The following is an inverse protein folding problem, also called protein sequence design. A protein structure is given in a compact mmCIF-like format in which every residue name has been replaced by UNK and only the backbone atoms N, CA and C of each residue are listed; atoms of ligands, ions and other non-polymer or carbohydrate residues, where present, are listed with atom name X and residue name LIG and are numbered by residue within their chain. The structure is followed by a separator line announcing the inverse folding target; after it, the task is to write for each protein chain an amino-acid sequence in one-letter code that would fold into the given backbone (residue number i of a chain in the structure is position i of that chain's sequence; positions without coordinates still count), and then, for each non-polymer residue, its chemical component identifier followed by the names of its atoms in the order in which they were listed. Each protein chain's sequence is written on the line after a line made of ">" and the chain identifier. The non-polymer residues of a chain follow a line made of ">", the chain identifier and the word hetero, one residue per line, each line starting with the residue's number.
data_IF_542969240035
#
_entry.id   IF_542969240035
#
_cell.length_a   1.000
_cell.length_b   1.000
_cell.length_c   1.000
_cell.angle_alpha   90.00
_cell.angle_beta   90.00
_cell.angle_gamma   90.00
#
_symmetry.space_group_name_H-M   'P 1'
#
loop_
_entity.id
_entity.type
_entity.pdbx_description
1 polymer ?
#
# COMPACT_ATOMS: atom_id res chain seq x y z
N UNK A 1 13.35 8.71 6.92
CA UNK A 1 13.48 9.86 7.12
C UNK A 1 14.60 10.39 8.32
N UNK A 2 14.84 11.54 7.56
CA UNK A 2 15.73 12.16 8.50
C UNK A 2 16.31 13.60 8.84
N UNK A 3 14.98 14.28 8.14
CA UNK A 3 14.85 15.61 7.61
C UNK A 3 15.42 16.20 9.05
N UNK A 4 14.63 16.02 10.10
CA UNK A 4 14.69 16.52 11.55
C UNK A 4 15.32 15.62 12.30
N UNK A 5 15.38 16.16 13.80
CA UNK A 5 15.94 15.67 15.10
C UNK A 5 14.96 13.92 15.49
N UNK A 6 14.00 13.73 14.29
CA UNK A 6 13.18 12.57 14.52
C UNK A 6 14.36 11.73 13.53
N UNK A 7 14.61 10.51 13.78
CA UNK A 7 15.05 9.58 12.71
C UNK A 7 13.43 8.57 12.40
N UNK A 8 12.83 8.45 11.96
CA UNK A 8 12.12 7.43 11.31
C UNK A 8 12.03 6.39 10.15
N UNK A 9 12.26 5.54 10.58
CA UNK A 9 12.16 4.12 9.47
C UNK A 9 10.88 4.31 8.95
N UNK A 10 10.82 3.63 7.72
CA UNK A 10 9.63 3.24 6.94
C UNK A 10 10.11 2.18 6.15
N UNK A 11 8.86 1.23 5.75
CA UNK A 11 9.43 0.69 4.42
C UNK A 11 8.21 1.62 3.15
N UNK A 12 8.02 1.00 2.16
CA UNK A 12 7.24 0.91 1.16
C UNK A 12 6.11 0.45 0.97
N UNK A 13 5.89 0.24 2.14
CA UNK A 13 4.28 -1.16 2.29
C UNK A 13 3.75 0.01 3.12
N UNK A 14 4.12 0.93 3.87
CA UNK A 14 2.94 1.92 4.67
C UNK A 14 3.35 1.03 6.12
N UNK A 15 4.50 0.33 6.55
CA UNK A 15 5.01 0.16 7.82
C UNK A 15 5.80 1.09 8.09
N UNK A 16 5.70 1.49 9.44
CA UNK A 16 6.70 2.99 10.36
C UNK A 16 7.33 1.82 11.12
N UNK A 17 8.63 2.15 11.51
CA UNK A 17 9.38 1.45 12.41
C UNK A 17 9.71 -0.26 12.06
N UNK A 18 10.80 -1.60 12.71
CA UNK A 18 11.30 -2.07 12.65
C UNK A 18 11.30 -2.76 13.60
N UNK A 19 10.92 -3.84 14.68
CA UNK A 19 12.04 -4.45 15.50
C UNK A 19 11.96 -5.69 14.43
N UNK A 20 12.96 -6.46 15.36
CA UNK A 20 14.10 -5.80 16.00
C UNK A 20 15.44 -5.03 15.70
N UNK A 21 15.31 -3.87 15.09
CA UNK A 21 16.16 -3.45 14.53
C UNK A 21 16.46 -2.20 15.82
N UNK A 22 16.84 -2.04 16.63
CA UNK A 22 17.24 -1.24 17.84
C UNK A 22 17.48 0.07 17.28
N UNK A 23 18.23 0.80 16.37
CA UNK A 23 18.37 1.93 16.20
C UNK A 23 17.95 2.63 15.34
N UNK A 24 16.49 2.32 14.62
CA UNK A 24 15.45 2.87 14.21
C UNK A 24 14.18 3.68 14.86
N UNK A 25 13.63 4.48 14.18
CA UNK A 25 12.73 5.18 14.36
C UNK A 25 12.81 6.01 15.86
N UNK A 26 14.32 6.56 15.90
CA UNK A 26 14.63 7.10 17.00
C UNK A 26 14.78 8.84 17.33
N UNK A 27 14.70 9.04 19.04
CA UNK A 27 14.76 10.37 18.95
C UNK A 27 15.53 10.84 20.27
N UNK A 28 17.18 11.51 20.35
CA UNK A 28 17.26 12.24 19.15
C UNK A 28 17.45 11.42 18.19
N UNK A 29 17.69 11.68 16.51
CA UNK A 29 18.76 11.18 15.57
C UNK A 29 20.30 11.40 15.88
N UNK A 30 20.70 11.00 16.86
CA UNK A 30 21.88 10.45 16.96
C UNK A 30 22.64 9.33 17.93
N UNK A 31 23.89 9.15 18.48
CA UNK A 31 24.20 7.73 18.94
C UNK A 31 23.42 7.48 20.54
N UNK A 32 22.92 8.76 20.97
CA UNK A 32 22.26 8.86 22.19
C UNK A 32 20.70 8.57 22.03
N UNK A 33 20.28 8.46 20.97
CA UNK A 33 18.65 8.32 20.75
C UNK A 33 18.38 7.37 21.13
N UNK A 34 16.86 7.50 21.80
CA UNK A 34 16.28 6.04 22.56
C UNK A 34 14.99 5.36 21.12
N UNK A 35 14.78 4.85 20.67
CA UNK A 35 13.81 3.99 20.10
C UNK A 35 12.41 4.88 20.37
N UNK A 36 11.43 5.20 19.82
CA UNK A 36 10.22 5.36 20.44
C UNK A 36 9.35 4.90 19.88
N UNK A 37 9.16 4.29 18.69
CA UNK A 37 7.93 3.39 18.63
C UNK A 37 8.74 2.14 17.98
N UNK A 38 7.82 0.42 18.22
CA UNK A 38 8.17 -0.62 17.76
C UNK A 38 8.27 -1.07 16.43
N UNK A 39 6.45 -1.18 16.01
CA UNK A 39 6.32 -0.80 14.82
C UNK A 39 4.91 -0.22 14.70
N UNK A 40 4.12 0.41 13.70
CA UNK A 40 3.41 1.42 13.08
C UNK A 40 2.75 0.64 11.73
N UNK A 41 1.59 -0.20 11.36
CA UNK A 41 0.74 -0.46 10.17
C UNK A 41 -0.40 0.51 9.96
N UNK A 42 -0.36 0.63 8.52
CA UNK A 42 -2.03 1.03 8.19
C UNK A 42 -2.29 -0.30 8.22
N UNK A 43 -3.87 -0.22 9.00
CA UNK A 43 -4.84 -0.97 8.41
C UNK A 43 -6.12 -0.58 8.18
N UNK A 44 -6.27 -0.83 6.80
CA UNK A 44 -7.93 -0.45 6.56
C UNK A 44 -8.65 -1.63 6.64
N UNK A 45 -9.85 -1.29 7.59
CA UNK A 45 -11.06 -2.54 7.18
C UNK A 45 -12.26 -2.21 6.64
N UNK A 46 -12.42 -3.13 6.35
CA UNK A 46 -13.81 -2.71 5.29
C UNK A 46 -14.86 -4.00 5.30
N UNK A 47 -16.24 -4.14 5.63
CA UNK A 47 -17.31 -4.85 5.26
C UNK A 47 -17.88 -4.94 3.99
N UNK A 48 -17.60 -6.35 3.30
CA UNK A 48 -18.34 -6.35 1.83
C UNK A 48 -19.21 -7.10 1.90
N UNK A 49 -20.39 -7.54 0.91
CA UNK A 49 -21.64 -8.48 0.55
C UNK A 49 -21.33 -8.88 -0.78
N UNK A 50 -21.55 -10.38 -0.82
CA UNK A 50 -21.85 -10.63 -1.79
C UNK A 50 -22.90 -11.85 -2.02
N UNK A 51 -23.55 -11.35 -2.92
CA UNK A 51 -24.80 -12.28 -3.26
C UNK A 51 -24.82 -13.74 -3.04
N UNK A 52 -25.95 -14.26 -2.51
CA UNK A 52 -25.64 -15.58 -1.90
C UNK A 52 -26.85 -16.53 -3.11
N UNK A 53 -26.71 -17.13 -3.84
CA UNK A 53 -27.51 -18.00 -4.91
C UNK A 53 -28.12 -18.91 -4.42
N UNK A 54 -27.23 -18.86 -2.99
CA UNK A 54 -28.38 -20.14 -1.95
C UNK A 54 -28.17 -22.05 -2.74
N UNK A 55 -27.36 -21.99 -3.72
CA UNK A 55 -27.20 -23.03 -4.28
C UNK A 55 -25.87 -23.49 -3.97
N UNK A 56 -25.52 -24.15 -2.72
CA UNK A 56 -24.08 -24.69 -2.55
C UNK A 56 -23.38 -25.81 -3.65
N UNK A 57 -23.60 -25.56 -4.80
CA UNK A 57 -22.93 -26.31 -5.70
C UNK A 57 -22.39 -25.07 -6.74
N UNK A 58 -22.56 -24.32 -6.62
CA UNK A 58 -22.09 -22.89 -6.95
C UNK A 58 -20.92 -22.05 -6.08
N UNK A 59 -20.32 -21.16 -7.16
CA UNK A 59 -19.30 -20.32 -5.94
C UNK A 59 -19.73 -18.75 -6.11
N UNK A 60 -19.98 -18.02 -5.23
CA UNK A 60 -20.64 -17.02 -4.88
C UNK A 60 -19.68 -15.93 -5.19
N UNK A 61 -20.07 -15.27 -6.69
CA UNK A 61 -18.52 -14.26 -6.60
C UNK A 61 -19.60 -12.92 -7.27
N UNK A 62 -20.55 -12.86 -6.87
CA UNK A 62 -21.02 -11.37 -7.34
C UNK A 62 -21.21 -10.11 -5.84
N UNK A 63 -20.24 -9.01 -6.04
CA UNK A 63 -20.70 -8.25 -4.30
C UNK A 63 -22.12 -7.68 -4.88
N UNK A 64 -22.72 -7.42 -4.16
CA UNK A 64 -23.61 -6.18 -3.74
C UNK A 64 -22.23 -4.75 -3.66
N UNK A 65 -22.67 -3.69 -4.72
CA UNK A 65 -21.94 -2.63 -4.60
C UNK A 65 -23.15 -1.48 -3.86
N UNK A 66 -24.45 -1.89 -4.20
CA UNK A 66 -25.01 -0.51 -3.54
C UNK A 66 -26.18 -1.17 -2.29
N UNK A 67 -25.47 -0.56 -1.34
CA UNK A 67 -26.31 -1.25 0.09
C UNK A 67 -27.82 -1.05 0.35
N UNK A 68 -28.44 -0.04 -0.64
CA UNK A 68 -30.11 -0.36 -0.54
C UNK A 68 -30.60 -1.67 -1.12
N UNK A 69 -29.68 -2.60 -1.99
CA UNK A 69 -30.57 -3.66 -2.41
C UNK A 69 -29.95 -4.59 -1.12
N UNK A 70 -29.84 -4.23 -0.36
CA UNK A 70 -29.21 -5.68 0.48
C UNK A 70 -30.48 -6.32 1.38
N UNK A 71 -31.69 -5.32 1.55
CA UNK A 71 -33.36 -6.29 1.54
C UNK A 71 -33.58 -7.33 0.14
N UNK A 72 -32.83 -7.17 -0.71
CA UNK A 72 -33.66 -7.68 -2.31
C UNK A 72 -32.84 -9.27 -2.38
N UNK A 73 -31.46 -9.00 -1.86
CA UNK A 73 -30.92 -10.50 -1.90
C UNK A 73 -30.46 -11.51 -0.58
N UNK A 74 -30.64 -12.45 -0.24
CA UNK A 74 -29.46 -13.24 0.47
C UNK A 74 -27.93 -13.01 -0.15
N UNK A 75 -27.30 -13.05 1.11
CA UNK A 75 -26.07 -12.47 1.18
C UNK A 75 -25.10 -13.11 2.15
N UNK A 76 -23.80 -12.95 1.54
CA UNK A 76 -22.71 -13.57 2.52
C UNK A 76 -22.01 -12.25 3.21
N UNK A 77 -21.62 -12.24 4.01
CA UNK A 77 -20.59 -10.93 4.65
C UNK A 77 -19.32 -11.29 5.07
N UNK A 78 -18.07 -10.64 4.11
CA UNK A 78 -17.04 -10.63 4.22
C UNK A 78 -16.38 -9.66 4.88
N UNK A 79 -15.27 -9.85 6.04
CA UNK A 79 -14.63 -8.81 6.60
C UNK A 79 -13.25 -8.52 6.46
N UNK A 80 -12.54 -7.70 5.65
CA UNK A 80 -11.47 -7.31 5.10
C UNK A 80 -10.30 -6.67 5.71
N UNK A 81 -9.09 -7.09 6.13
CA UNK A 81 -8.51 -6.43 7.24
C UNK A 81 -7.10 -6.30 6.35
N UNK A 82 -6.88 -4.95 5.67
CA UNK A 82 -5.75 -5.06 4.77
C UNK A 82 -4.83 -3.93 5.16
N UNK A 83 -3.33 -4.64 5.46
CA UNK A 83 -2.42 -4.05 6.03
C UNK A 83 -1.32 -4.86 5.08
N UNK A 84 0.64 -4.07 5.82
CA UNK A 84 1.11 -5.15 5.10
C UNK A 84 2.33 -4.45 6.94
N UNK A 85 2.44 -5.36 7.33
CA UNK A 85 3.23 -5.74 8.80
C UNK A 85 4.36 -6.73 8.60
N UNK A 86 5.81 -6.89 9.57
CA UNK A 86 6.29 -7.61 9.71
C UNK A 86 6.14 -8.59 10.04
N UNK A 87 5.05 -8.55 10.86
CA UNK A 87 4.03 -9.84 11.59
C UNK A 87 3.39 -10.87 11.04
N UNK A 88 3.33 -11.97 11.11
CA UNK A 88 1.39 -12.73 10.83
C UNK A 88 0.89 -12.32 9.90
N UNK A 89 1.41 -12.21 8.47
CA UNK A 89 0.78 -11.94 7.16
C UNK A 89 0.66 -13.09 6.59
N UNK A 90 -0.71 -13.05 6.51
CA UNK A 90 -1.15 -14.72 5.12
C UNK A 90 0.24 -13.78 3.88
N UNK A 91 -0.48 -15.46 3.25
CA UNK A 91 0.84 -15.41 2.39
C UNK A 91 -0.10 -16.43 1.29
N UNK A 92 0.54 -16.80 -0.01
CA UNK A 92 0.13 -17.73 -1.16
C UNK A 92 0.51 -19.06 -0.57
N UNK A 93 0.27 -20.48 -0.92
CA UNK A 93 0.22 -21.20 -0.77
C UNK A 93 2.21 -21.32 -0.85
N UNK A 94 2.26 -21.48 -1.42
CA UNK A 94 4.21 -21.59 -1.37
C UNK A 94 4.61 -20.84 -0.39
N UNK A 95 3.87 -20.09 0.54
CA UNK A 95 4.46 -18.97 1.45
C UNK A 95 5.78 -18.05 0.81
N UNK A 96 5.51 -17.34 -0.71
CA UNK A 96 6.67 -16.81 -1.01
C UNK A 96 6.37 -15.13 -1.24
N UNK A 97 5.06 -15.07 -1.20
CA UNK A 97 4.12 -14.02 -1.53
C UNK A 97 3.69 -13.50 0.03
N UNK A 98 3.61 -12.90 0.58
CA UNK A 98 2.87 -12.43 1.23
C UNK A 98 1.52 -11.22 0.61
N UNK A 99 0.30 -11.87 1.17
CA UNK A 99 -0.52 -10.80 0.79
C UNK A 99 -1.22 -9.71 1.52
N UNK A 100 -0.77 -8.38 1.27
CA UNK A 100 -0.90 -7.38 1.95
C UNK A 100 -1.11 -5.91 1.22
N UNK A 101 -0.30 -5.22 1.66
CA UNK A 101 -0.10 -3.73 0.71
C UNK A 101 1.48 -4.14 0.47
N UNK A 102 1.05 -3.73 -1.37
CA UNK A 102 2.43 -3.82 -2.03
C UNK A 102 2.74 -2.39 -2.63
N UNK A 103 4.16 -2.39 -2.85
CA UNK A 103 4.44 -0.96 -3.53
C UNK A 103 3.99 -0.68 -4.85
N UNK A 104 3.65 0.50 -5.18
CA UNK A 104 3.09 0.62 -7.16
C UNK A 104 4.33 0.75 -7.78
N UNK A 105 4.57 0.00 -8.77
CA UNK A 105 5.89 -0.14 -9.80
C UNK A 105 5.83 1.58 -10.77
N UNK A 106 6.88 2.21 -10.50
CA UNK A 106 6.83 3.57 -11.51
C UNK A 106 6.52 4.77 -10.03
N UNK A 107 6.56 4.82 -8.86
CA UNK A 107 6.29 5.93 -7.99
C UNK A 107 7.76 5.86 -6.81
N UNK A 108 8.30 5.29 -8.07
CA UNK A 108 10.15 4.93 -7.17
C UNK A 108 11.01 4.00 -7.72
N UNK A 109 12.59 4.55 -8.12
CA UNK A 109 13.25 3.64 -8.60
C UNK A 109 13.71 2.88 -7.65
N UNK A 110 13.14 1.65 -8.63
CA UNK A 110 13.33 -0.37 -8.33
C UNK A 110 15.11 -0.44 -7.75
N UNK A 111 15.51 0.47 -8.46
CA UNK A 111 17.02 -0.03 -8.16
C UNK A 111 17.76 0.54 -7.06
N UNK A 112 17.36 1.08 -6.18
CA UNK A 112 17.46 2.50 -4.91
C UNK A 112 17.11 1.11 -4.22
N UNK A 113 18.04 2.05 -3.02
CA UNK A 113 17.11 1.39 -1.87
C UNK A 113 16.64 2.41 -0.73
N UNK A 114 16.19 3.31 -0.85
CA UNK A 114 15.06 3.82 -0.83
C UNK A 114 13.98 4.31 -1.23
N UNK A 115 12.74 4.16 -0.60
CA UNK A 115 11.47 4.75 -1.06
C UNK A 115 11.65 6.21 -1.72
N UNK A 116 11.08 7.29 -2.63
CA UNK A 116 11.10 8.05 -2.93
C UNK A 116 11.31 9.44 -1.83
N UNK A 117 12.61 9.60 -1.89
CA UNK A 117 12.78 11.38 -1.02
C UNK A 117 12.95 12.14 -2.20
N UNK A 118 12.47 13.46 -1.48
CA UNK A 118 12.88 14.95 -1.93
C UNK A 118 13.88 14.64 -2.23
N UNK A 119 15.05 14.65 -1.34
CA UNK A 119 16.26 15.61 -1.29
C UNK A 119 17.57 14.01 -2.18
N UNK A 120 16.94 13.09 -2.78
CA UNK A 120 17.68 11.93 -3.42
C UNK A 120 16.58 11.53 -5.09
N UNK A 121 17.65 12.20 -5.83
CA UNK A 121 16.88 12.36 -6.98
C UNK A 121 16.65 11.08 -7.73
N UNK A 122 17.70 10.11 -7.38
CA UNK A 122 18.08 8.85 -7.73
C UNK A 122 17.21 7.53 -7.30
N UNK A 123 16.46 8.50 -5.75
CA UNK A 123 14.99 7.14 -5.52
C UNK A 123 13.73 7.45 -5.93
N UNK A 124 13.97 8.45 -7.33
CA UNK A 124 12.08 8.61 -7.99
C UNK A 124 12.43 8.07 -8.95
N UNK A 125 11.53 7.47 -9.60
CA UNK A 125 11.12 7.31 -10.94
C UNK A 125 11.63 7.43 -12.07
N UNK A 126 12.23 6.72 -12.69
CA UNK A 126 13.07 7.03 -13.35
C UNK A 126 12.95 7.56 -14.87
N UNK A 127 10.89 6.78 -15.28
CA UNK A 127 10.32 6.97 -15.88
C UNK A 127 9.32 8.36 -16.09
N UNK A 128 9.57 8.90 -14.79
CA UNK A 128 8.96 10.64 -14.61
C UNK A 128 7.57 9.68 -14.02
N UNK A 129 6.49 9.97 -12.56
CA UNK A 129 5.79 10.14 -12.10
C UNK A 129 4.71 9.64 -12.60
N UNK A 130 3.72 8.47 -12.24
CA UNK A 130 2.80 8.17 -13.03
C UNK A 130 0.81 9.02 -12.89
N UNK A 131 0.98 9.65 -13.76
CA UNK A 131 -0.69 10.30 -13.83
C UNK A 131 -1.68 9.68 -14.92
N UNK A 132 -3.24 10.13 -14.81
CA UNK A 132 -4.21 9.54 -15.69
C UNK A 132 -3.37 9.25 -17.14
N UNK A 133 -2.76 10.85 -17.69
CA UNK A 133 -2.83 10.80 -18.90
C UNK A 133 -1.08 10.16 -19.58
N UNK A 134 -0.72 9.71 -18.37
CA UNK A 134 0.99 9.31 -18.79
C UNK A 134 1.82 9.55 -17.65
N UNK A 135 2.86 9.09 -17.71
CA UNK A 135 4.12 9.88 -16.66
C UNK A 135 4.34 11.38 -17.28
N UNK A 136 4.16 12.00 -15.98
CA UNK A 136 4.50 13.61 -15.90
C UNK A 136 6.29 13.81 -15.25
N UNK A 137 7.37 14.95 -15.43
CA UNK A 137 7.89 15.73 -14.43
C UNK A 137 9.01 14.66 -14.85
N UNK A 138 9.42 13.93 -15.82
CA UNK A 138 10.17 13.28 -15.69
C UNK A 138 11.73 14.16 -14.92
N UNK A 139 12.35 13.34 -14.25
CA UNK A 139 13.61 14.09 -13.37
C UNK A 139 13.30 15.10 -12.36
N UNK A 140 12.01 15.40 -12.24
CA UNK A 140 11.28 16.36 -11.05
C UNK A 140 10.88 15.56 -9.70
N UNK A 141 10.90 16.16 -8.40
CA UNK A 141 9.91 16.30 -7.82
C UNK A 141 8.28 16.43 -7.60
N UNK A 142 7.59 15.15 -7.55
CA UNK A 142 6.47 15.28 -7.21
C UNK A 142 5.80 16.25 -5.97
N UNK A 143 6.32 17.08 -5.54
CA UNK A 143 6.30 17.88 -4.41
C UNK A 143 4.49 18.44 -4.17
N UNK A 144 4.51 18.07 -3.28
CA UNK A 144 2.84 18.11 -2.66
C UNK A 144 2.90 19.73 -3.00
N UNK A 145 3.37 20.33 -3.05
CA UNK A 145 3.24 22.06 -3.05
C UNK A 145 3.38 22.57 -4.51
N UNK A 146 3.82 21.82 -5.70
CA UNK A 146 4.08 21.70 -6.68
C UNK A 146 5.13 20.91 -7.50
N UNK A 147 5.26 20.70 -8.30
CA UNK A 147 6.44 20.61 -9.60
C UNK A 147 7.56 20.51 -8.93
N UNK A 148 8.61 19.91 -8.40
CA UNK A 148 9.64 20.15 -8.34
C UNK A 148 9.78 21.09 -6.59
N UNK A 149 8.62 21.77 -6.15
CA UNK A 149 8.76 22.44 -5.05
C UNK A 149 8.99 21.20 -3.53
N UNK A 150 10.34 21.54 -3.00
CA UNK A 150 10.59 20.57 -1.19
C UNK A 150 10.66 22.06 -0.82
N UNK A 151 9.72 22.12 -0.11
CA UNK A 151 9.06 22.93 1.24
C UNK A 151 9.87 22.64 2.19
N UNK A 152 9.32 21.13 2.72
CA UNK A 152 9.73 20.43 3.76
C UNK A 152 11.28 19.93 3.50
N UNK A 153 12.10 20.21 4.91
CA UNK A 153 13.26 19.86 4.86
C UNK A 153 13.31 18.26 4.16
N UNK A 154 12.47 17.28 4.55
CA UNK A 154 12.21 16.18 3.88
C UNK A 154 10.87 15.76 3.75
N UNK A 155 10.29 15.62 2.11
CA UNK A 155 9.41 14.62 2.28
C UNK A 155 9.48 13.29 1.46
N UNK A 156 8.68 12.53 1.90
CA UNK A 156 8.72 11.00 0.60
C UNK A 156 7.42 11.30 0.62
N UNK A 157 6.88 10.61 -0.74
CA UNK A 157 5.91 10.32 -1.60
C UNK A 157 5.83 8.65 -2.15
N UNK A 158 5.03 7.89 -1.91
CA UNK A 158 4.97 6.49 -2.49
C UNK A 158 3.61 6.43 -2.27
N UNK A 159 3.01 4.83 -3.32
CA UNK A 159 1.79 4.35 -3.39
C UNK A 159 2.39 3.03 -2.94
N UNK A 160 0.79 2.24 -2.17
CA UNK A 160 0.79 1.35 -2.33
C UNK A 160 -0.81 0.41 -2.66
N UNK A 161 -0.86 -0.75 -3.32
CA UNK A 161 -2.23 -1.12 -3.53
C UNK A 161 -2.19 -2.67 -3.08
N UNK A 162 -3.27 -3.11 -2.76
CA UNK A 162 -3.29 -4.59 -2.37
C UNK A 162 -4.10 -5.83 -3.54
N UNK A 163 -3.89 -5.40 -5.15
CA UNK A 163 -3.84 -5.75 -5.64
C UNK A 163 -3.89 -7.81 -6.16
N UNK A 164 -2.23 -7.92 -5.30
CA UNK A 164 -1.77 -9.37 -5.40
C UNK A 164 -2.37 -9.57 -3.80
N UNK A 165 -3.07 -9.24 -3.39
CA UNK A 165 -3.51 -9.69 -2.06
C UNK A 165 -4.91 -11.00 -3.00
N UNK A 166 -4.41 -11.95 -2.77
CA UNK A 166 -5.38 -13.10 -3.37
C UNK A 166 -6.23 -14.29 -2.58
N UNK A 167 -6.15 -13.92 -1.09
CA UNK A 167 -6.98 -14.40 -0.06
C UNK A 167 -8.16 -15.14 -0.68
N UNK A 168 -9.17 -14.05 -1.06
CA UNK A 168 -10.42 -14.59 -1.03
C UNK A 168 -10.46 -14.67 -2.69
N UNK A 169 -9.31 -15.71 -3.00
CA UNK A 169 -9.77 -15.92 -4.35
C UNK A 169 -9.22 -17.40 -5.17
N UNK A 170 -8.71 -17.79 -3.71
CA UNK A 170 -8.51 -19.27 -3.87
C UNK A 170 -9.62 -20.70 -4.31
N UNK A 171 -9.21 -21.35 -4.91
CA UNK A 171 -9.90 -22.74 -5.65
C UNK A 171 -10.89 -23.48 -4.41
N UNK A 172 -10.81 -23.10 -3.24
CA UNK A 172 -11.02 -23.77 -1.91
C UNK A 172 -12.10 -22.72 -1.58
N UNK A 173 -12.24 -21.59 -2.24
CA UNK A 173 -12.71 -20.89 -1.24
C UNK A 173 -14.17 -20.85 -1.47
N UNK A 174 -15.65 -20.96 -0.54
CA UNK A 174 -16.88 -20.72 -0.83
C UNK A 174 -17.33 -19.54 -1.28
N UNK A 175 -16.80 -18.67 -1.16
CA UNK A 175 -17.42 -17.10 -1.34
C UNK A 175 -16.08 -16.91 -2.28
N UNK A 176 -16.10 -16.07 -3.61
CA UNK A 176 -14.97 -15.38 -4.13
C UNK A 176 -15.06 -13.46 -4.17
N UNK A 177 -14.43 -13.01 -3.51
CA UNK A 177 -14.59 -11.46 -3.98
C UNK A 177 -13.97 -11.07 -4.91
N UNK A 178 -14.63 -10.16 -6.53
CA UNK A 178 -13.39 -9.64 -7.04
C UNK A 178 -13.82 -7.70 -6.55
N UNK A 179 -12.99 -7.27 -6.36
CA UNK A 179 -13.54 -5.93 -6.48
C UNK A 179 -13.11 -4.98 -7.43
N UNK A 180 -12.94 -5.38 -8.81
CA UNK A 180 -12.44 -4.97 -10.12
C UNK A 180 -12.73 -5.96 -11.08
N UNK A 181 -14.16 -6.45 -10.78
CA UNK A 181 -14.24 -7.49 -11.66
C UNK A 181 -13.17 -8.92 -11.59
N UNK A 182 -13.72 -9.79 -12.20
CA UNK A 182 -12.99 -11.49 -12.10
C UNK A 182 -12.35 -10.95 -14.08
N UNK A 183 -12.69 -10.33 -14.50
CA UNK A 183 -11.80 -10.38 -15.85
C UNK A 183 -10.69 -9.26 -16.01
N UNK A 184 -10.45 -8.36 -14.49
CA UNK A 184 -9.47 -7.63 -14.14
C UNK A 184 -8.35 -8.12 -13.77
N UNK A 185 -6.96 -8.35 -14.64
CA UNK A 185 -5.92 -8.80 -14.30
C UNK A 185 -5.15 -7.02 -13.67
N UNK A 186 -4.21 -7.67 -12.67
CA UNK A 186 -3.10 -6.99 -12.31
C UNK A 186 -2.23 -7.00 -13.30
N UNK A 187 -1.86 -5.31 -13.47
CA UNK A 187 -0.37 -5.22 -14.38
C UNK A 187 0.72 -5.09 -14.31
N UNK A 188 1.64 -4.94 -15.60
CA UNK A 188 2.92 -5.18 -15.02
C UNK A 188 3.42 -4.22 -13.79
N UNK A 189 2.80 -2.91 -13.52
CA UNK A 189 3.19 -1.18 -13.00
C UNK A 189 2.28 -1.17 -11.56
N UNK A 190 1.45 -2.86 -11.55
CA UNK A 190 0.78 -2.58 -10.16
C UNK A 190 1.13 -3.80 -8.90
N UNK A 191 2.06 -4.79 -9.19
CA UNK A 191 2.68 -5.58 -8.25
C UNK A 191 3.59 -6.86 -8.67
N UNK A 192 4.05 -7.57 -8.08
CA UNK A 192 5.03 -8.82 -8.71
C UNK A 192 4.02 -9.94 -9.32
N UNK A 193 2.82 -10.08 -9.26
CA UNK A 193 1.89 -10.71 -9.36
C UNK A 193 1.30 -10.44 -11.03
N UNK A 194 2.24 -9.75 -11.29
CA UNK A 194 1.03 -9.37 -13.00
C UNK A 194 0.62 -10.99 -13.94
N UNK A 195 -0.51 -10.24 -14.27
CA UNK A 195 -1.90 -11.55 -15.14
C UNK A 195 -2.09 -11.87 -14.41
N UNK A 196 -2.27 -12.20 -12.90
CA UNK A 196 -3.04 -12.93 -12.17
C UNK A 196 -4.42 -11.85 -12.39
N UNK A 197 -5.42 -12.13 -11.13
CA UNK A 197 -7.24 -11.78 -11.08
C UNK A 197 -6.46 -10.73 -10.11
N UNK A 198 -7.32 -9.19 -10.10
CA UNK A 198 -6.95 -8.38 -9.00
C UNK A 198 -7.77 -9.11 -8.07
N UNK A 199 -7.14 -8.92 -6.60
CA UNK A 199 -7.49 -9.16 -5.61
C UNK A 199 -7.87 -8.15 -4.47
N UNK A 200 -7.75 -8.25 -3.07
CA UNK A 200 -8.18 -7.81 -2.14
C UNK A 200 -9.33 -6.94 -1.82
N UNK A 201 -9.12 -5.74 -1.13
CA UNK A 201 -10.01 -4.97 -1.41
C UNK A 201 -10.29 -3.70 -2.64
N UNK A 202 -9.16 -3.74 -3.24
CA UNK A 202 -8.92 -3.30 -4.92
C UNK A 202 -8.90 -1.73 -4.29
N UNK A 203 -7.96 -1.25 -3.26
CA UNK A 203 -8.05 0.03 -3.05
C UNK A 203 -6.35 0.81 -3.06
N UNK A 204 -6.48 1.69 -3.06
CA UNK A 204 -4.58 2.39 -3.36
C UNK A 204 -4.78 3.06 -2.50
N UNK A 205 -3.54 3.33 -1.60
CA UNK A 205 -3.35 4.21 -0.65
C UNK A 205 -1.93 4.72 -1.71
N UNK A 206 -2.01 6.01 -1.15
CA UNK A 206 -1.11 7.27 -1.72
C UNK A 206 -0.37 8.24 -0.50
N UNK A 207 0.89 7.64 -0.03
CA UNK A 207 1.55 8.37 1.22
C UNK A 207 2.26 9.36 1.12
N UNK A 208 1.99 10.52 2.05
CA UNK A 208 2.95 11.69 1.99
C UNK A 208 3.66 11.83 3.12
N UNK A 209 4.89 11.79 3.58
CA UNK A 209 5.52 11.90 4.70
C UNK A 209 6.29 13.18 4.85
N UNK A 210 6.40 14.37 5.65
CA UNK A 210 6.78 15.11 6.13
C UNK A 210 7.51 15.11 7.15
N UNK A 211 9.28 15.83 7.22
CA UNK A 211 9.50 16.25 8.01
C UNK A 211 10.14 17.72 8.24
N UNK A 212 9.80 18.76 8.93
CA UNK A 212 10.34 20.11 9.32
C UNK A 212 11.13 20.06 10.42
N UNK A 213 12.50 21.08 10.21
CA UNK A 213 13.35 21.39 11.16
C UNK A 213 12.61 22.73 12.41
N UNK A 214 12.12 23.54 12.16
CA UNK A 214 11.41 24.67 12.28
C UNK A 214 10.02 24.33 12.53
N UNK A 215 9.55 24.10 13.49
CA UNK A 215 8.08 23.62 13.80
C UNK A 215 7.13 24.86 13.92
N UNK A 216 7.56 25.91 13.17
CA UNK A 216 6.23 26.88 12.77
C UNK A 216 6.22 27.37 11.22
N UNK A 217 7.05 26.15 10.83
CA UNK A 217 6.64 26.15 9.11
C UNK A 217 5.40 25.58 8.81
N UNK A 218 4.77 26.54 7.66
CA UNK A 218 3.69 26.23 6.87
C UNK A 218 3.50 25.44 5.58
#
# INVERSE_FOLDING_TARGET
>A
MNGNRVYLYYRNTTELSDWPKPNVSKWPNNPDGTKMLDGVGLLVGARVYIQDDSDDATIDTIPITDLRNLPDYNYHTLYYLQTSYREEMDTDPTGQVEWGFYPVFGYFNETSEYPALSRLPDSWPTAGWPSSEGNIWLGEWNGRFGRGITYADLETYFVVNDAHDLEYLGEDDLVQYYPRFSSKKIGDNASIQSGNTWGGLGIRVETRGFQWNNPQAR
#
